data_IF_199443042684
#
_entry.id   IF_199443042684
#
_cell.length_a   1.000
_cell.length_b   1.000
_cell.length_c   1.000
_cell.angle_alpha   90.00
_cell.angle_beta   90.00
_cell.angle_gamma   90.00
#
_symmetry.space_group_name_H-M   'P 1'
#
loop_
_entity.id
_entity.type
_entity.pdbx_description
1 polymer ?
#
# COMPACT_ATOMS: atom_id res chain seq x y z
N UNK A 1 -16.67 -4.41 8.56
CA UNK A 1 -15.31 -4.36 7.69
C UNK A 1 -15.96 -3.49 6.41
N UNK A 2 -15.29 -2.80 5.74
CA UNK A 2 -16.14 -2.45 4.64
C UNK A 2 -14.76 -3.03 3.51
N UNK A 3 -14.55 -3.99 2.66
CA UNK A 3 -13.39 -4.54 1.66
C UNK A 3 -13.86 -3.72 0.76
N UNK A 4 -12.69 -3.41 0.37
CA UNK A 4 -12.11 -2.56 -1.02
C UNK A 4 -11.13 -2.64 -1.45
N UNK A 5 -10.01 -2.25 -2.66
CA UNK A 5 -8.62 -2.93 -3.10
C UNK A 5 -8.81 -3.91 -2.97
N UNK A 6 -9.66 -5.30 -3.06
CA UNK A 6 -9.39 -6.73 -3.22
C UNK A 6 -8.45 -6.79 -4.14
N UNK A 7 -6.84 -7.77 -3.86
CA UNK A 7 -5.68 -8.42 -4.79
C UNK A 7 -5.45 -9.47 -4.42
N UNK A 8 -5.44 -10.18 -5.27
CA UNK A 8 -5.16 -11.85 -5.15
C UNK A 8 -3.16 -12.10 -5.59
N UNK A 9 -2.96 -12.68 -4.76
CA UNK A 9 -1.61 -13.16 -4.82
C UNK A 9 -1.37 -14.15 -6.73
N UNK A 10 0.00 -13.85 -7.07
CA UNK A 10 -0.23 -14.31 -8.45
C UNK A 10 -0.09 -15.74 -8.08
N UNK A 11 0.58 -16.46 -7.04
CA UNK A 11 -0.02 -17.74 -6.95
C UNK A 11 -1.62 -18.23 -6.40
N UNK A 12 -2.81 -17.10 -6.18
CA UNK A 12 -3.77 -17.35 -5.87
C UNK A 12 -4.15 -18.43 -4.22
N UNK A 13 -3.24 -18.01 -3.81
CA UNK A 13 -3.61 -18.19 -2.41
C UNK A 13 -3.69 -17.33 -1.25
N UNK A 14 -3.45 -16.40 -1.45
CA UNK A 14 -3.44 -15.14 0.06
C UNK A 14 -4.80 -13.75 -1.13
N UNK A 15 -5.60 -13.37 -0.49
CA UNK A 15 -6.57 -11.98 -0.80
C UNK A 15 -5.93 -11.22 0.25
N UNK A 16 -5.30 -10.11 -0.50
CA UNK A 16 -5.24 -8.49 0.30
C UNK A 16 -6.89 -7.67 0.00
N UNK A 17 -7.05 -7.32 1.51
CA UNK A 17 -7.83 -6.24 1.28
C UNK A 17 -7.33 -4.96 2.11
N UNK A 18 -7.64 -4.24 1.33
CA UNK A 18 -6.79 -2.60 1.40
C UNK A 18 -8.26 -1.58 1.62
N UNK A 19 -9.10 -1.78 2.63
CA UNK A 19 -9.84 -1.22 2.73
C UNK A 19 -10.22 -0.51 3.83
N UNK A 20 -11.07 -0.35 4.80
CA UNK A 20 -11.51 0.68 5.50
C UNK A 20 -12.56 0.39 6.27
N UNK A 21 -12.45 0.30 7.67
CA UNK A 21 -13.17 -0.08 8.99
C UNK A 21 -14.08 1.26 9.27
N UNK A 22 -15.12 1.11 10.61
CA UNK A 22 -16.16 2.35 10.40
C UNK A 22 -15.56 3.56 11.28
N UNK A 23 -16.17 4.32 11.03
CA UNK A 23 -15.49 5.69 11.21
C UNK A 23 -13.89 6.06 10.70
N UNK A 24 -14.02 6.38 9.33
CA UNK A 24 -13.71 5.78 8.27
C UNK A 24 -11.84 5.78 8.34
N UNK A 25 -11.51 4.55 8.60
CA UNK A 25 -10.12 4.09 8.84
C UNK A 25 -9.74 3.38 7.77
N UNK A 26 -8.31 3.51 7.44
CA UNK A 26 -7.35 2.73 6.31
C UNK A 26 -7.29 1.43 7.07
N UNK A 27 -7.70 0.51 6.65
CA UNK A 27 -6.99 -0.95 7.15
C UNK A 27 -6.04 -1.57 6.22
N UNK A 28 -5.23 -2.84 6.78
CA UNK A 28 -5.09 -4.10 5.26
C UNK A 28 -4.94 -5.35 6.29
N UNK A 29 -5.61 -6.37 5.86
CA UNK A 29 -5.77 -7.91 6.01
C UNK A 29 -5.32 -8.39 4.80
N UNK A 30 -5.25 -9.67 4.95
CA UNK A 30 -4.69 -10.84 4.25
C UNK A 30 -5.29 -12.33 4.46
N UNK A 31 -5.91 -12.33 3.71
CA UNK A 31 -6.58 -13.90 4.06
C UNK A 31 -6.32 -14.69 3.10
N UNK A 32 -5.99 -16.35 4.02
CA UNK A 32 -5.33 -17.34 3.08
C UNK A 32 -6.82 -17.80 2.52
N UNK A 33 -6.91 -17.79 0.91
CA UNK A 33 -7.67 -18.59 0.32
C UNK A 33 -8.35 -19.63 0.32
N UNK A 34 -7.64 -20.46 0.46
CA UNK A 34 -7.58 -22.12 0.78
C UNK A 34 -8.34 -22.20 2.38
N UNK A 35 -7.81 -21.58 2.91
CA UNK A 35 -9.16 -21.97 4.05
C UNK A 35 -10.28 -21.37 4.31
N UNK A 36 -9.78 -20.21 3.55
CA UNK A 36 -11.59 -19.08 3.29
C UNK A 36 -12.65 -20.04 2.45
N UNK A 37 -12.09 -20.56 1.71
CA UNK A 37 -12.89 -21.59 0.74
C UNK A 37 -13.43 -23.10 1.63
N UNK A 38 -12.36 -22.85 2.41
CA UNK A 38 -13.26 -24.02 3.71
C UNK A 38 -13.83 -23.96 4.67
N UNK A 39 -13.65 -22.56 5.20
CA UNK A 39 -14.48 -21.84 6.17
C UNK A 39 -14.53 -20.46 6.23
N UNK A 40 -15.90 -20.27 5.70
CA UNK A 40 -15.87 -18.50 5.24
C UNK A 40 -15.88 -17.87 6.66
N UNK A 41 -16.04 -18.59 7.57
CA UNK A 41 -16.36 -17.73 8.51
C UNK A 41 -14.70 -17.04 9.19
N UNK A 42 -13.38 -17.47 8.89
CA UNK A 42 -12.18 -17.11 8.92
C UNK A 42 -12.10 -15.71 7.77
N UNK A 43 -13.04 -15.38 7.25
CA UNK A 43 -13.03 -13.95 6.66
C UNK A 43 -13.80 -13.11 7.60
N UNK A 44 -14.21 -12.85 8.93
CA UNK A 44 -15.09 -12.19 10.31
C UNK A 44 -13.81 -11.85 10.59
N UNK A 45 -12.74 -13.05 10.58
CA UNK A 45 -11.42 -12.30 11.60
C UNK A 45 -10.25 -11.50 10.86
N UNK A 46 -8.97 -11.09 11.71
CA UNK A 46 -7.93 -10.17 11.21
C UNK A 46 -6.96 -10.90 9.66
N UNK A 47 -7.73 -11.72 9.51
CA UNK A 47 -6.43 -12.85 8.44
C UNK A 47 -4.86 -13.10 8.80
N UNK A 48 -4.37 -13.29 8.33
CA UNK A 48 -2.98 -13.17 8.60
C UNK A 48 -1.72 -12.18 9.23
N UNK A 49 -2.25 -11.11 8.78
CA UNK A 49 -0.89 -10.44 9.62
C UNK A 49 -1.01 -10.12 10.50
N UNK A 50 0.11 -10.30 11.39
CA UNK A 50 -0.23 -9.96 13.04
C UNK A 50 -0.39 -8.72 13.11
N UNK A 51 -0.97 -8.84 14.51
CA UNK A 51 -0.86 -7.46 15.30
C UNK A 51 0.12 -6.74 15.11
N UNK A 52 1.43 -7.89 16.10
CA UNK A 52 2.90 -7.22 16.59
C UNK A 52 3.75 -8.08 15.69
N UNK A 53 4.54 -7.46 15.10
CA UNK A 53 5.01 -6.19 14.60
C UNK A 53 3.32 -5.76 13.77
N UNK A 54 3.23 -4.59 13.82
CA UNK A 54 1.50 -4.34 13.29
C UNK A 54 2.05 -2.75 12.24
N UNK A 55 1.27 -2.39 12.69
CA UNK A 55 0.80 -0.90 11.85
C UNK A 55 0.14 0.15 12.90
N UNK A 56 0.76 1.10 13.00
CA UNK A 56 0.16 2.37 14.22
C UNK A 56 -0.02 3.43 13.52
N UNK A 57 -0.40 3.66 12.49
CA UNK A 57 -0.98 4.52 11.60
C UNK A 57 -2.11 4.41 10.34
N UNK A 58 -2.93 4.94 10.12
CA UNK A 58 -3.81 4.83 9.02
C UNK A 58 -2.58 4.18 7.59
N UNK A 59 -3.79 2.97 7.27
CA UNK A 59 -3.75 2.26 6.03
C UNK A 59 -4.24 3.33 4.91
N UNK A 60 -2.56 3.73 4.12
CA UNK A 60 -3.62 4.38 2.74
C UNK A 60 -3.68 3.92 1.64
N UNK A 61 -2.57 2.85 1.58
CA UNK A 61 -2.76 1.71 0.71
C UNK A 61 -2.03 0.83 0.83
N UNK A 62 -1.89 -0.37 0.00
CA UNK A 62 -0.88 -1.58 -0.07
C UNK A 62 -1.19 -2.19 -1.44
N UNK A 63 -0.24 -3.37 -1.69
CA UNK A 63 -0.14 -4.04 -2.77
C UNK A 63 1.04 -5.09 -3.20
N UNK A 64 0.65 -6.00 -3.76
CA UNK A 64 1.72 -7.25 -3.78
C UNK A 64 2.52 -7.09 -4.46
N UNK A 65 3.83 -7.03 -3.54
CA UNK A 65 5.20 -6.72 -4.76
C UNK A 65 5.63 -8.01 -5.65
N UNK A 66 5.26 -9.76 -4.93
CA UNK A 66 5.25 -10.84 -5.47
C UNK A 66 4.30 -11.80 -4.53
N UNK A 67 4.20 -12.99 -4.52
CA UNK A 67 3.66 -14.21 -4.12
C UNK A 67 4.13 -13.82 -2.06
N UNK A 68 4.98 -13.05 -1.66
CA UNK A 68 5.37 -13.05 -0.33
C UNK A 68 5.46 -11.62 0.45
N UNK A 69 6.06 -10.64 -0.79
CA UNK A 69 5.86 -9.35 0.00
C UNK A 69 4.58 -9.13 -0.64
N UNK A 70 4.37 -8.19 0.43
CA UNK A 70 3.56 -6.96 0.72
C UNK A 70 4.11 -5.44 0.65
N UNK A 71 3.80 -4.37 -0.22
CA UNK A 71 3.95 -2.94 0.26
C UNK A 71 2.44 -2.43 0.97
N UNK A 72 2.87 -1.74 2.12
CA UNK A 72 1.43 -0.96 2.66
C UNK A 72 2.43 0.34 3.05
N UNK A 73 1.59 1.25 2.63
CA UNK A 73 1.71 2.95 2.70
C UNK A 73 0.35 3.49 3.66
N UNK A 74 0.99 4.48 5.00
CA UNK A 74 0.64 5.11 6.11
C UNK A 74 0.27 6.25 5.43
N UNK A 75 -0.80 6.81 6.02
CA UNK A 75 -0.51 8.36 6.24
C UNK A 75 0.28 8.78 7.13
N UNK A 76 0.28 9.87 7.21
CA UNK A 76 0.84 11.03 8.14
C UNK A 76 0.21 11.09 9.65
N UNK A 77 -1.13 10.59 10.40
CA UNK A 77 -2.14 10.29 11.27
C UNK A 77 -1.39 9.33 12.05
N UNK A 78 -1.17 9.47 13.03
CA UNK A 78 -0.93 8.36 13.63
C UNK A 78 -2.39 8.03 14.27
N UNK A 79 -2.28 7.03 15.44
CA UNK A 79 -3.48 6.32 16.24
C UNK A 79 -3.27 7.08 17.41
N UNK A 80 -4.35 7.98 17.56
CA UNK A 80 -4.42 8.32 18.79
C UNK A 80 -4.67 8.13 19.90
N UNK A 81 -3.73 7.49 20.80
CA UNK A 81 -4.17 6.76 22.02
C UNK A 81 -4.41 7.58 22.46
N UNK A 82 -5.85 8.43 23.03
CA UNK A 82 -6.58 8.52 24.36
C UNK A 82 -6.04 8.03 25.46
N UNK A 83 -4.73 8.82 26.20
CA UNK A 83 -4.39 8.75 26.87
C UNK A 83 -3.02 9.02 27.79
N UNK A 84 -2.37 10.16 27.24
CA UNK A 84 -1.49 10.36 28.84
C UNK A 84 -0.76 11.57 28.25
N UNK A 85 -0.83 12.92 29.01
CA UNK A 85 -0.38 14.00 29.35
C UNK A 85 1.38 13.52 29.17
N UNK A 86 2.58 13.51 28.26
CA UNK A 86 3.78 13.91 28.08
C UNK A 86 4.18 14.90 27.04
N UNK A 87 4.78 16.31 27.32
CA UNK A 87 5.50 16.88 26.14
C UNK A 87 6.74 15.90 25.80
N UNK A 88 6.46 15.22 24.72
CA UNK A 88 7.97 15.01 24.21
C UNK A 88 8.07 14.41 22.48
N UNK A 89 8.06 16.23 22.36
CA UNK A 89 8.21 16.33 21.26
C UNK A 89 9.87 15.65 20.96
N UNK A 90 9.72 14.68 20.46
CA UNK A 90 11.03 13.89 19.77
C UNK A 90 11.06 12.28 20.15
N UNK A 91 9.50 11.66 19.73
CA UNK A 91 9.60 10.10 19.57
C UNK A 91 10.27 10.16 18.16
N UNK A 92 11.69 9.41 18.24
CA UNK A 92 12.39 8.41 17.46
C UNK A 92 11.47 7.22 17.04
N UNK A 93 10.91 7.29 16.11
CA UNK A 93 9.73 6.03 15.53
C UNK A 93 10.93 5.03 14.99
N UNK A 94 11.09 4.26 16.02
CA UNK A 94 12.07 3.14 16.12
C UNK A 94 11.55 1.78 16.47
N UNK A 95 10.02 1.96 17.41
CA UNK A 95 9.46 0.79 17.44
C UNK A 95 9.23 0.17 15.96
N UNK A 96 8.48 -1.50 16.52
CA UNK A 96 8.90 -2.55 15.83
C UNK A 96 7.62 -2.41 14.79
N UNK A 97 6.87 -1.22 14.58
CA UNK A 97 5.74 -1.56 13.65
C UNK A 97 5.70 -0.21 12.51
N UNK A 98 4.78 -0.50 12.04
CA UNK A 98 4.74 0.67 10.85
C UNK A 98 4.69 2.05 11.06
N UNK A 99 4.99 2.97 11.57
CA UNK A 99 3.91 4.30 11.97
C UNK A 99 3.83 4.96 10.79
N UNK A 100 3.26 6.23 10.98
CA UNK A 100 3.13 7.16 9.99
C UNK A 100 4.15 7.77 8.77
N UNK A 101 3.11 8.28 7.58
CA UNK A 101 4.48 8.56 6.38
C UNK A 101 5.33 7.29 6.28
N UNK A 102 5.25 6.36 6.01
CA UNK A 102 6.10 5.31 5.90
C UNK A 102 5.60 4.47 4.83
N UNK A 103 6.47 4.05 4.09
CA UNK A 103 6.45 2.57 3.15
C UNK A 103 7.43 1.31 3.78
N UNK A 104 5.94 0.46 4.18
CA UNK A 104 6.75 -1.10 5.00
C UNK A 104 6.48 -2.11 3.60
N UNK A 105 7.28 -2.99 4.13
CA UNK A 105 7.89 -4.16 3.30
C UNK A 105 7.47 -5.16 3.91
N UNK A 106 6.31 -6.12 3.75
CA UNK A 106 6.04 -7.33 4.75
C UNK A 106 6.10 -8.61 3.98
N UNK A 107 7.01 -9.35 4.75
CA UNK A 107 7.11 -11.11 4.41
C UNK A 107 6.15 -11.55 4.94
N UNK A 108 5.54 -12.20 4.22
CA UNK A 108 4.18 -13.34 4.88
C UNK A 108 5.22 -14.73 5.77
N UNK A 109 6.18 -14.73 5.01
CA UNK A 109 6.69 -16.24 5.07
C UNK A 109 8.10 -16.19 6.75
N UNK A 110 8.59 -14.54 6.56
CA UNK A 110 9.14 -14.07 7.90
C UNK A 110 8.82 -14.02 9.11
N UNK A 111 7.35 -13.28 8.46
CA UNK A 111 6.53 -12.50 9.48
C UNK A 111 7.28 -11.43 10.50
N UNK A 112 7.28 -10.51 9.02
CA UNK A 112 8.18 -9.21 9.52
C UNK A 112 8.55 -8.25 8.65
N UNK A 113 8.21 -6.89 8.90
CA UNK A 113 9.10 -5.85 8.25
C UNK A 113 10.39 -6.21 7.36
N UNK A 114 10.70 -6.32 6.33
CA UNK A 114 12.33 -6.49 5.77
C UNK A 114 12.53 -4.23 5.14
N UNK A 115 11.56 -3.98 5.36
CA UNK A 115 12.26 -2.54 5.18
C UNK A 115 10.96 -1.54 6.24
N UNK A 116 10.79 -0.37 6.44
CA UNK A 116 10.12 0.52 6.74
C UNK A 116 10.84 1.87 6.24
N UNK A 117 10.51 2.49 5.55
CA UNK A 117 10.93 4.13 4.73
C UNK A 117 10.11 4.97 5.08
N UNK A 118 10.48 6.32 5.75
CA UNK A 118 9.55 7.19 5.39
C UNK A 118 9.72 7.84 4.09
N UNK A 119 8.19 8.50 3.95
CA UNK A 119 8.37 9.65 2.52
C UNK A 119 8.05 10.44 2.71
N UNK A 120 8.51 11.40 2.21
CA UNK A 120 8.35 13.34 2.40
C UNK A 120 6.92 14.06 1.55
N UNK A 121 6.29 12.55 0.67
CA UNK A 121 5.26 12.85 -0.50
C UNK A 121 3.80 12.25 0.56
N UNK A 122 2.79 12.54 -0.23
CA UNK A 122 1.49 11.90 -0.03
C UNK A 122 1.41 10.77 -0.94
N UNK A 123 1.30 9.96 0.04
CA UNK A 123 1.25 8.33 -0.86
C UNK A 123 -0.18 7.96 -1.31
N UNK A 124 -0.79 7.76 -2.64
CA UNK A 124 -2.37 7.78 -3.09
C UNK A 124 -2.55 5.99 -3.40
N UNK A 125 -3.29 6.20 -4.17
CA UNK A 125 -3.26 4.15 -5.00
C UNK A 125 -1.69 4.05 -5.15
N UNK A 126 -1.94 2.82 -4.43
CA UNK A 126 -0.52 1.78 -4.95
C UNK A 126 -0.92 1.27 -5.89
N UNK A 127 0.15 0.86 -7.40
CA UNK A 127 -0.29 -0.34 -8.00
C UNK A 127 1.62 -0.97 -8.03
N UNK A 128 1.55 -2.28 -8.09
CA UNK A 128 3.07 -2.87 -8.29
C UNK A 128 2.92 -3.74 -9.92
N UNK A 129 3.70 -3.93 -9.82
CA UNK A 129 4.67 -4.83 -11.28
C UNK A 129 6.14 -5.05 -12.08
N UNK A 130 6.25 -6.15 -11.94
CA UNK A 130 7.86 -6.45 -12.61
C UNK A 130 8.67 -5.61 -11.80
N UNK A 131 8.22 -5.85 -10.00
CA UNK A 131 9.12 -5.37 -9.11
C UNK A 131 8.92 -3.89 -8.72
N UNK A 132 8.47 -3.43 -9.52
CA UNK A 132 8.30 -2.11 -9.69
C UNK A 132 6.82 -1.32 -9.11
N UNK A 133 7.40 -0.26 -8.26
CA UNK A 133 5.35 0.33 -7.24
C UNK A 133 5.04 1.73 -7.86
N UNK A 134 4.38 2.15 -8.35
CA UNK A 134 3.47 3.48 -8.62
C UNK A 134 2.77 3.77 -8.01
N UNK A 135 2.80 4.84 -7.15
CA UNK A 135 1.85 5.69 -6.14
C UNK A 135 0.92 6.69 -7.31
N UNK A 136 -0.74 6.63 -7.65
CA UNK A 136 -1.44 7.58 -7.76
C UNK A 136 -2.03 8.43 -6.87
N UNK A 137 -1.99 9.81 -7.06
CA UNK A 137 -1.70 10.99 -5.81
C UNK A 137 -1.67 12.43 -6.99
N UNK A 138 -2.43 13.07 -7.78
CA UNK A 138 -1.88 14.17 -8.21
C UNK A 138 -1.44 13.73 -9.28
N UNK A 139 -0.33 13.00 -9.58
CA UNK A 139 -0.03 12.61 -10.72
C UNK A 139 0.85 10.97 -10.13
N UNK A 140 1.41 10.43 -11.37
CA UNK A 140 1.96 8.95 -10.94
C UNK A 140 3.55 9.10 -10.83
N UNK A 141 3.72 8.60 -9.45
CA UNK A 141 5.55 8.54 -8.65
C UNK A 141 5.55 7.38 -9.06
N UNK A 142 6.94 6.77 -9.50
CA UNK A 142 7.58 5.75 -8.92
C UNK A 142 8.37 5.78 -7.89
N UNK A 143 8.16 4.66 -6.96
CA UNK A 143 8.61 4.45 -5.72
C UNK A 143 9.50 3.66 -5.65
N UNK A 144 10.49 3.93 -5.30
CA UNK A 144 11.14 2.45 -4.70
C UNK A 144 11.16 2.38 -2.93
N UNK A 145 10.67 1.34 -2.86
CA UNK A 145 9.52 0.90 -1.39
C UNK A 145 11.04 1.11 -0.32
N UNK A 146 12.13 0.52 -0.92
CA UNK A 146 13.10 -0.39 0.07
C UNK A 146 13.77 1.23 0.14
N UNK A 147 13.71 2.69 0.16
CA UNK A 147 14.52 3.61 0.23
C UNK A 147 13.89 4.81 0.69
N UNK A 148 12.61 4.61 0.19
CA UNK A 148 11.12 5.49 0.23
C UNK A 148 11.43 6.92 -1.03
N UNK A 149 12.40 7.03 -1.73
CA UNK A 149 12.72 7.63 -2.77
C UNK A 149 11.81 7.53 -4.18
N UNK A 150 11.76 8.55 -4.80
CA UNK A 150 10.37 8.74 -6.17
C UNK A 150 11.67 8.78 -7.33
N UNK A 151 11.85 7.53 -7.70
CA UNK A 151 12.86 7.49 -8.94
C UNK A 151 12.33 7.93 -10.09
N UNK A 152 11.12 8.70 -10.60
CA UNK A 152 10.69 9.33 -11.66
C UNK A 152 9.16 9.71 -11.37
N UNK A 153 8.94 10.92 -11.53
CA UNK A 153 7.27 11.13 -11.53
C UNK A 153 7.49 11.81 -12.74
N UNK A 154 5.25 11.70 -13.28
CA UNK A 154 5.13 12.68 -14.24
C UNK A 154 4.02 13.50 -13.90
N UNK A 155 4.55 14.61 -13.52
CA UNK A 155 3.39 15.41 -13.12
C UNK A 155 2.25 16.38 -14.58
N UNK A 156 2.46 15.95 -16.05
CA UNK A 156 1.99 16.14 -16.65
C UNK A 156 0.50 15.00 -17.06
N UNK A 157 0.73 13.81 -16.10
CA UNK A 157 -0.54 12.98 -15.84
C UNK A 157 -1.40 13.02 -14.89
N UNK A 158 -2.21 13.90 -14.97
CA UNK A 158 -3.17 14.27 -13.80
C UNK A 158 -3.68 13.17 -13.44
N UNK A 159 -3.66 12.86 -12.12
CA UNK A 159 -5.01 12.05 -10.87
C UNK A 159 -5.60 12.74 -10.27
N UNK A 160 -6.45 12.04 -9.75
CA UNK A 160 -7.20 12.45 -8.51
C UNK A 160 -6.16 12.67 -7.46
N UNK A 161 -6.24 13.68 -6.60
CA UNK A 161 -5.38 13.81 -5.11
C UNK A 161 -6.44 13.01 -3.65
N UNK A 162 -6.93 11.94 -4.09
CA UNK A 162 -7.17 10.36 -3.56
C UNK A 162 -6.18 9.47 -2.58
N UNK A 163 -6.16 10.14 -1.22
CA UNK A 163 -5.85 9.11 -0.52
C UNK A 163 -6.74 8.52 0.55
N UNK A 164 -6.57 7.45 1.04
CA UNK A 164 -7.29 6.80 2.23
C UNK A 164 -8.04 5.42 0.89
N UNK A 165 -8.93 4.45 1.64
CA UNK A 165 -9.31 3.10 1.27
C UNK A 165 -10.91 3.70 1.00
N UNK A 166 -11.48 4.64 1.44
CA UNK A 166 -12.71 5.05 1.60
C UNK A 166 -12.92 6.61 0.47
N UNK A 167 -14.23 6.03 -0.48
CA UNK A 167 -14.78 7.17 -1.22
C UNK A 167 -15.32 8.24 -0.77
N UNK A 168 -14.74 9.80 -1.14
CA UNK A 168 -15.61 10.60 -1.18
C UNK A 168 -16.09 11.09 -2.59
N UNK A 169 -17.45 11.26 -2.93
CA UNK A 169 -18.21 11.29 -3.97
C UNK A 169 -17.69 12.46 -5.03
N UNK A 170 -16.45 13.70 -4.54
CA UNK A 170 -15.97 14.48 -4.97
C UNK A 170 -14.80 14.53 -5.63
N UNK A 171 -13.67 12.97 -5.00
CA UNK A 171 -12.95 12.83 -5.37
C UNK A 171 -12.57 11.49 -5.81
N UNK A 172 -12.94 11.26 -7.39
CA UNK A 172 -12.81 9.89 -7.81
C UNK A 172 -11.40 8.80 -7.30
N UNK A 173 -11.77 7.52 -7.34
CA UNK A 173 -10.63 6.77 -7.69
C UNK A 173 -9.70 6.72 -8.90
N UNK A 174 -8.39 7.31 -8.37
CA UNK A 174 -7.54 7.12 -10.16
C UNK A 174 -7.78 5.45 -10.74
N UNK A 175 -8.28 5.48 -12.04
CA UNK A 175 -8.42 4.14 -12.92
C UNK A 175 -7.18 4.13 -13.50
N UNK A 176 -6.81 3.26 -13.07
CA UNK A 176 -5.36 2.83 -14.29
C UNK A 176 -5.07 1.36 -14.27
N UNK A 177 -3.99 1.07 -14.99
CA UNK A 177 -3.72 -0.53 -15.09
C UNK A 177 -2.09 0.03 -15.32
N UNK A 178 -1.55 -1.01 -14.74
CA UNK A 178 -0.30 -1.32 -14.68
C UNK A 178 -0.10 -2.98 -15.65
N UNK A 179 0.85 -2.50 -16.77
CA UNK A 179 1.05 -4.13 -16.93
C UNK A 179 1.86 -5.18 -15.94
N UNK A 180 1.66 -6.39 -16.28
CA UNK A 180 2.64 -7.27 -15.48
C UNK A 180 4.41 -7.05 -15.21
N UNK A 181 4.87 -6.92 -16.01
CA UNK A 181 5.99 -6.85 -16.48
C UNK A 181 7.00 -5.12 -16.02
N UNK A 182 6.20 -4.03 -15.61
CA UNK A 182 6.56 -2.92 -14.89
C UNK A 182 7.28 -2.28 -15.90
N UNK A 183 6.94 -2.27 -16.93
CA UNK A 183 7.49 -1.67 -17.92
C UNK A 183 6.24 -0.01 -18.65
N UNK A 184 5.42 -0.44 -18.34
CA UNK A 184 3.89 0.28 -18.89
C UNK A 184 2.70 0.78 -18.00
N UNK A 185 2.58 1.73 -17.93
CA UNK A 185 1.11 2.22 -16.82
C UNK A 185 0.50 3.09 -18.17
N UNK A 186 -0.91 2.20 -17.89
CA UNK A 186 -1.69 2.99 -18.82
C UNK A 186 -3.36 4.04 -17.43
N UNK A 187 -3.25 5.08 -17.62
CA UNK A 187 -3.61 6.01 -17.12
C UNK A 187 -5.27 6.17 -17.54
N UNK A 188 -6.46 6.53 -17.24
CA UNK A 188 -7.53 7.23 -17.64
C UNK A 188 -7.24 8.54 -17.32
N UNK A 189 -8.12 8.77 -18.52
CA UNK A 189 -8.15 10.53 -18.28
C UNK A 189 -9.60 10.73 -18.60
N UNK A 190 -9.89 12.26 -18.84
CA UNK A 190 -11.40 12.25 -18.84
C UNK A 190 -11.70 12.38 -20.70
N UNK A 191 -10.91 12.56 -21.55
CA UNK A 191 -11.20 11.91 -22.81
C UNK A 191 -10.35 11.03 -23.24
N UNK A 192 -9.23 10.65 -22.78
CA UNK A 192 -8.23 9.89 -23.47
C UNK A 192 -7.58 8.98 -22.18
N UNK A 193 -6.40 7.86 -22.78
CA UNK A 193 -5.69 7.23 -21.90
C UNK A 193 -4.49 7.77 -21.90
N UNK A 194 -3.78 8.12 -20.86
CA UNK A 194 -2.29 8.25 -21.00
C UNK A 194 -1.35 6.81 -20.73
N UNK A 195 -0.43 6.66 -21.44
CA UNK A 195 0.74 5.71 -21.49
C UNK A 195 2.22 6.29 -20.45
N UNK A 196 2.32 5.96 -19.89
CA UNK A 196 3.83 6.54 -18.93
C UNK A 196 4.50 4.92 -19.10
N UNK A 197 5.77 5.14 -19.69
CA UNK A 197 6.90 4.17 -20.30
C UNK A 197 7.85 4.23 -18.25
N UNK A 198 7.57 3.01 -17.73
CA UNK A 198 8.60 3.45 -16.63
C UNK A 198 10.03 3.15 -17.16
N UNK A 199 10.83 4.04 -16.21
CA UNK A 199 12.04 3.72 -16.60
C UNK A 199 13.20 2.07 -16.72
N UNK A 200 13.81 2.01 -17.40
CA UNK A 200 14.32 0.51 -17.27
C UNK A 200 15.53 0.70 -16.33
N UNK A 201 15.07 -0.10 -15.30
CA UNK A 201 16.36 -0.26 -13.90
C UNK A 201 15.81 -1.00 -13.36
N UNK A 202 16.53 -1.98 -11.98
CA UNK A 202 16.49 -2.72 -11.42
C UNK A 202 14.99 -2.91 -10.49
N UNK A 203 14.27 -3.16 -10.95
CA UNK A 203 12.78 -3.62 -10.71
C UNK A 203 13.01 -4.68 -9.21
N UNK A 204 13.05 -4.23 -7.99
CA UNK A 204 13.40 -5.10 -6.92
C UNK A 204 14.82 -5.73 -6.34
N UNK A 205 15.03 -6.08 -7.37
CA UNK A 205 16.42 -7.28 -7.32
C UNK A 205 17.15 -7.35 -6.15
N UNK A 206 17.19 -6.36 -5.48
CA UNK A 206 17.31 -6.10 -4.00
C UNK A 206 16.36 -6.97 -3.07
N UNK A 207 15.07 -7.35 -3.08
CA UNK A 207 14.38 -8.64 -2.55
C UNK A 207 14.56 -9.32 -2.53
N UNK A 208 15.54 -10.41 -2.66
CA UNK A 208 15.70 -11.14 -3.00
C UNK A 208 17.50 -11.41 -1.52
N UNK A 209 17.18 -11.92 -0.76
CA UNK A 209 17.93 -11.47 0.47
C UNK A 209 19.52 -12.41 0.09
#
# INVERSE_FOLDING_TARGET
MFHSRLSVTGDGRHLLVAGWLWHPYGIVEVFDLERALADPAVLDGHGVLPTRPGIDAEVVSACWLDDDLLAVATGGEHLDDDDDDDDDEDQDDDGPDLGPGRIGVWSLSRRAWLRRSSVDFEVGTLMAGGGRVVSLHGHPRLIDVMTGEVPAEWPEVKVSRRDGAYGVTHIPTPVAAMRPDGTLLAVAQEESIAFVRLPRGAGSAHLRP
#
